data_IF_887679939965
#
_entry.id   IF_887679939965
#
_cell.length_a   1.000
_cell.length_b   1.000
_cell.length_c   1.000
_cell.angle_alpha   90.00
_cell.angle_beta   90.00
_cell.angle_gamma   90.00
#
_symmetry.space_group_name_H-M   'P 1'
#
loop_
_entity.id
_entity.type
_entity.pdbx_description
1 polymer ?
#
# COMPACT_ATOMS: atom_id res chain seq x y z
N UNK A 1 10.19 -9.58 -18.40
CA UNK A 1 9.99 -9.53 -16.93
C UNK A 1 8.40 -8.66 -16.70
N UNK A 2 8.02 -9.17 -16.04
CA UNK A 2 6.73 -8.80 -15.30
C UNK A 2 7.17 -7.23 -14.19
N UNK A 3 6.76 -6.48 -14.75
CA UNK A 3 7.41 -5.42 -13.70
C UNK A 3 6.03 -5.39 -12.34
N UNK A 4 7.01 -6.18 -11.17
CA UNK A 4 6.28 -6.32 -9.85
C UNK A 4 6.29 -4.61 -9.58
N UNK A 5 4.68 -3.95 -9.45
CA UNK A 5 4.42 -2.91 -8.70
C UNK A 5 4.14 -2.97 -7.57
N UNK A 6 5.14 -2.64 -6.53
CA UNK A 6 5.39 -2.85 -5.27
C UNK A 6 4.05 -1.61 -4.77
N UNK A 7 2.80 -2.01 -4.62
CA UNK A 7 2.08 -0.81 -3.83
C UNK A 7 2.11 -0.97 -2.58
N UNK A 8 2.13 -0.32 -1.85
CA UNK A 8 1.06 -0.26 -0.27
C UNK A 8 0.29 -0.15 0.02
N UNK A 9 -0.27 -1.14 0.70
CA UNK A 9 -1.86 -1.29 0.68
C UNK A 9 -2.86 0.26 0.63
N UNK A 10 -2.22 0.96 1.93
CA UNK A 10 -2.66 2.25 1.89
C UNK A 10 -2.63 2.82 0.77
N UNK A 11 -2.02 2.71 -0.30
CA UNK A 11 -1.63 3.83 -1.59
C UNK A 11 -2.89 2.87 -2.48
N UNK A 12 -2.70 1.33 -2.51
CA UNK A 12 -3.75 0.86 -2.61
C UNK A 12 -5.90 1.78 -2.86
N UNK A 13 -5.83 1.51 -1.44
CA UNK A 13 -6.98 1.80 -0.74
C UNK A 13 -7.33 3.36 -1.13
N UNK A 14 -6.46 4.50 -1.18
CA UNK A 14 -7.06 5.36 -1.42
C UNK A 14 -7.13 6.28 -2.46
N UNK A 15 -6.72 5.42 -3.61
CA UNK A 15 -6.71 4.91 -5.01
C UNK A 15 -8.46 4.22 -4.96
N UNK A 16 -8.39 3.70 -4.70
CA UNK A 16 -10.33 2.29 -4.70
C UNK A 16 -10.91 3.61 -4.17
N UNK A 17 -11.13 4.75 -3.18
CA UNK A 17 -11.58 5.88 -2.79
C UNK A 17 -11.82 6.90 -3.29
N UNK A 18 -10.74 6.96 -4.24
CA UNK A 18 -10.94 8.00 -5.52
C UNK A 18 -11.73 7.92 -6.36
N UNK A 19 -11.45 6.24 -6.90
CA UNK A 19 -12.46 5.76 -8.25
C UNK A 19 -13.92 5.84 -7.60
N UNK A 20 -14.48 5.21 -6.67
CA UNK A 20 -15.68 5.10 -5.98
C UNK A 20 -16.27 6.89 -6.23
N UNK A 21 -15.62 7.52 -5.54
CA UNK A 21 -15.84 8.90 -5.30
C UNK A 21 -16.36 10.07 -7.04
N UNK A 22 -15.40 9.20 -7.75
CA UNK A 22 -15.17 9.65 -9.11
C UNK A 22 -16.75 9.39 -10.01
N UNK A 23 -16.87 7.51 -9.60
CA UNK A 23 -17.93 7.27 -9.91
C UNK A 23 -19.28 7.81 -9.33
N UNK A 24 -19.61 8.25 -8.32
CA UNK A 24 -20.69 8.60 -7.93
C UNK A 24 -21.04 10.29 -8.72
N UNK A 25 -19.96 11.14 -8.60
CA UNK A 25 -19.84 12.44 -9.36
C UNK A 25 -20.63 12.31 -10.70
N UNK A 26 -20.01 11.43 -11.59
CA UNK A 26 -19.95 11.07 -12.77
C UNK A 26 -21.62 10.96 -13.10
N UNK A 27 -22.19 9.90 -11.53
CA UNK A 27 -24.02 9.89 -11.72
C UNK A 27 -24.64 10.79 -11.53
N UNK A 28 -24.19 11.77 -10.10
CA UNK A 28 -24.72 12.89 -10.23
C UNK A 28 -24.56 13.76 -11.62
N UNK A 29 -23.61 13.82 -12.09
CA UNK A 29 -23.51 14.88 -13.41
C UNK A 29 -24.23 13.82 -14.33
N UNK A 30 -24.90 12.59 -14.58
CA UNK A 30 -25.29 12.31 -15.54
C UNK A 30 -27.03 13.07 -15.29
N UNK A 31 -27.82 13.57 -14.32
CA UNK A 31 -28.63 14.21 -14.10
C UNK A 31 -29.19 15.57 -14.80
N UNK A 32 -27.94 16.26 -14.90
CA UNK A 32 -28.11 17.63 -15.49
C UNK A 32 -27.35 17.80 -16.81
N UNK A 33 -26.63 17.02 -17.58
CA UNK A 33 -26.47 16.99 -18.78
C UNK A 33 -27.32 16.81 -20.02
N UNK A 34 -26.90 17.28 -21.17
CA UNK A 34 -27.51 16.46 -22.18
C UNK A 34 -27.34 15.16 -22.69
N UNK A 35 -28.35 14.48 -23.18
CA UNK A 35 -28.67 13.49 -23.45
C UNK A 35 -27.10 12.46 -23.96
N UNK A 36 -26.63 13.25 -24.90
CA UNK A 36 -25.42 12.67 -25.81
C UNK A 36 -24.31 12.89 -24.86
N UNK A 37 -23.96 13.75 -23.95
CA UNK A 37 -22.95 13.93 -22.76
C UNK A 37 -23.46 13.22 -21.71
N UNK A 38 -24.77 12.66 -21.52
CA UNK A 38 -25.04 10.95 -20.43
C UNK A 38 -23.93 10.13 -21.38
N UNK A 39 -23.78 9.96 -22.49
CA UNK A 39 -23.69 8.61 -23.12
C UNK A 39 -22.00 8.97 -23.26
N UNK A 40 -21.61 9.49 -23.28
CA UNK A 40 -19.98 9.37 -22.90
C UNK A 40 -19.87 9.47 -21.51
N UNK A 41 -20.48 9.96 -20.12
CA UNK A 41 -20.02 10.37 -19.37
C UNK A 41 -20.67 8.23 -18.72
N UNK A 42 -21.74 7.70 -19.00
CA UNK A 42 -21.73 6.27 -19.06
C UNK A 42 -20.82 5.70 -19.21
N UNK A 43 -20.11 5.52 -20.73
CA UNK A 43 -18.73 5.10 -21.21
C UNK A 43 -17.75 5.36 -20.11
N UNK A 44 -17.25 6.38 -19.83
CA UNK A 44 -16.29 6.94 -18.78
C UNK A 44 -16.90 5.74 -17.31
N UNK A 45 -17.89 5.97 -16.38
CA UNK A 45 -17.77 5.28 -15.80
C UNK A 45 -18.05 3.56 -15.93
N UNK A 46 -18.40 3.18 -16.97
CA UNK A 46 -18.10 1.70 -17.38
C UNK A 46 -16.67 1.48 -16.96
N UNK A 47 -16.13 2.39 -17.34
CA UNK A 47 -14.36 2.19 -17.18
C UNK A 47 -13.96 2.40 -16.32
N UNK A 48 -14.20 2.99 -15.54
CA UNK A 48 -13.77 2.86 -14.23
C UNK A 48 -14.23 1.76 -13.13
N UNK A 49 -15.88 1.15 -13.13
CA UNK A 49 -16.06 0.18 -12.77
C UNK A 49 -15.37 -1.38 -12.95
N UNK A 50 -14.92 -1.31 -14.77
CA UNK A 50 -14.00 -2.05 -14.79
C UNK A 50 -12.71 -2.16 -14.35
N UNK A 51 -12.31 -1.29 -14.05
CA UNK A 51 -10.79 -0.81 -13.33
C UNK A 51 -11.01 -0.91 -11.66
N UNK A 52 -11.77 -0.51 -11.59
CA UNK A 52 -11.97 -1.11 -9.63
C UNK A 52 -12.14 -2.50 -9.47
N UNK A 53 -12.95 -3.31 -10.42
CA UNK A 53 -13.29 -4.90 -10.19
C UNK A 53 -11.68 -5.25 -10.41
N UNK A 54 -10.93 -5.16 -11.56
CA UNK A 54 -9.39 -5.20 -11.83
C UNK A 54 -8.90 -5.13 -10.27
N UNK A 55 -8.57 -3.69 -9.90
CA UNK A 55 -7.69 -3.97 -9.03
C UNK A 55 -8.18 -4.55 -7.41
N UNK A 56 -10.22 -5.23 -7.47
CA UNK A 56 -10.24 -5.75 -5.93
C UNK A 56 -9.91 -7.53 -6.58
N UNK A 57 -10.24 -7.94 -8.05
CA UNK A 57 -9.39 -9.19 -8.52
C UNK A 57 -7.90 -9.27 -8.05
N UNK A 58 -6.87 -7.93 -8.21
CA UNK A 58 -5.61 -8.20 -8.19
C UNK A 58 -5.14 -9.17 -6.92
N UNK A 59 -4.66 -10.03 -6.39
CA UNK A 59 -4.09 -10.30 -5.34
C UNK A 59 -2.46 -9.43 -5.13
N UNK A 60 -3.23 -8.54 -3.95
CA UNK A 60 -2.53 -7.10 -3.23
C UNK A 60 -1.64 -7.88 -2.42
N UNK A 61 -0.25 -8.75 -2.90
CA UNK A 61 0.50 -9.49 -2.06
C UNK A 61 1.16 -8.34 -1.08
N UNK A 62 0.97 -8.13 -0.22
CA UNK A 62 1.50 -7.08 1.10
C UNK A 62 2.95 -7.98 1.05
N UNK A 63 3.93 -7.16 0.95
CA UNK A 63 5.54 -7.77 1.38
C UNK A 63 5.62 -7.88 2.84
N UNK A 64 6.23 -8.72 3.09
CA UNK A 64 6.55 -9.43 4.34
C UNK A 64 5.73 -9.22 5.49
N UNK A 65 4.79 -9.20 5.97
CA UNK A 65 4.14 -8.81 7.56
C UNK A 65 5.44 -8.88 8.36
N UNK A 66 4.78 -8.11 9.43
CA UNK A 66 5.76 -7.66 10.37
C UNK A 66 6.44 -8.96 10.97
N UNK A 67 5.42 -10.15 11.00
CA UNK A 67 6.14 -11.36 11.57
C UNK A 67 7.29 -11.50 10.59
N UNK A 68 7.01 -11.69 9.16
CA UNK A 68 8.59 -12.26 8.24
C UNK A 68 9.27 -11.00 8.33
N UNK A 69 9.26 -9.90 8.67
CA UNK A 69 9.84 -8.65 8.99
C UNK A 69 11.00 -9.33 9.97
N UNK A 70 10.08 -9.78 11.54
CA UNK A 70 10.85 -10.13 12.30
C UNK A 70 11.43 -11.31 12.60
N UNK A 71 11.53 -11.78 11.55
CA UNK A 71 11.78 -13.42 11.66
C UNK A 71 13.16 -13.24 10.83
N UNK A 72 13.42 -12.29 9.47
CA UNK A 72 14.23 -11.97 8.71
C UNK A 72 15.50 -11.31 9.33
N UNK A 73 15.07 -10.25 10.45
CA UNK A 73 15.66 -9.38 11.17
C UNK A 73 15.96 -10.19 12.78
N UNK A 74 15.89 -11.28 13.29
CA UNK A 74 15.75 -11.75 14.04
C UNK A 74 16.58 -11.99 15.33
N UNK A 75 17.94 -12.08 14.34
CA UNK A 75 19.19 -12.41 14.70
C UNK A 75 19.49 -10.43 15.40
N UNK A 76 19.48 -9.18 14.45
CA UNK A 76 19.91 -7.96 14.63
C UNK A 76 18.99 -7.53 15.97
N UNK A 77 17.46 -8.14 15.74
CA UNK A 77 16.50 -7.67 17.04
C UNK A 77 17.31 -8.70 18.34
N UNK A 78 17.84 -9.59 18.31
CA UNK A 78 18.22 -10.55 19.46
C UNK A 78 19.47 -10.00 20.05
N UNK A 79 20.30 -9.35 18.85
CA UNK A 79 21.75 -8.37 19.47
C UNK A 79 21.37 -7.33 20.23
N UNK A 80 20.27 -6.99 19.48
CA UNK A 80 19.85 -5.20 20.01
C UNK A 80 19.59 -5.94 21.61
N UNK A 81 18.55 -6.62 22.13
CA UNK A 81 18.08 -7.01 23.29
C UNK A 81 19.07 -8.13 24.41
N UNK A 82 20.00 -8.72 23.23
CA UNK A 82 21.05 -9.12 24.12
C UNK A 82 22.02 -8.31 24.92
N UNK A 83 22.18 -7.07 24.37
CA UNK A 83 23.24 -6.23 24.85
C UNK A 83 22.70 -5.46 26.53
N UNK A 84 21.69 -5.67 26.42
CA UNK A 84 20.89 -4.75 27.58
C UNK A 84 20.87 -6.08 28.94
N UNK A 85 21.53 -7.32 28.54
CA UNK A 85 21.30 -8.06 29.33
C UNK A 85 22.80 -8.99 29.64
N UNK A 86 23.81 -8.97 29.20
CA UNK A 86 24.87 -9.00 29.14
C UNK A 86 25.84 -7.35 29.14
N UNK A 87 25.41 -7.19 30.61
CA UNK A 87 26.16 -6.02 31.59
C UNK A 87 27.76 -6.37 31.43
N UNK A 88 28.49 -6.71 30.29
CA UNK A 88 29.55 -6.98 29.80
C UNK A 88 30.56 -5.63 28.76
N UNK A 89 30.22 -4.06 29.69
CA UNK A 89 31.27 -3.24 29.15
C UNK A 89 32.69 -3.77 29.10
N UNK A 90 33.22 -4.87 28.34
CA UNK A 90 33.89 -5.77 28.32
C UNK A 90 35.43 -5.06 27.70
N UNK A 91 35.00 -3.41 27.06
CA UNK A 91 35.86 -2.63 26.19
C UNK A 91 35.56 -1.24 26.64
N UNK A 92 36.05 -1.11 27.97
CA UNK A 92 36.46 0.22 28.52
C UNK A 92 37.73 0.35 27.58
N UNK A 93 38.07 0.45 26.60
CA UNK A 93 39.31 1.64 25.97
C UNK A 93 39.22 2.23 26.39
N UNK A 94 40.14 2.35 27.63
CA UNK A 94 41.11 3.64 27.95
C UNK A 94 41.62 4.33 26.75
N UNK A 95 40.90 5.45 26.49
CA UNK A 95 41.86 6.60 25.57
C UNK A 95 42.59 7.10 26.44
N UNK A 96 43.84 6.45 26.55
CA UNK A 96 45.50 6.99 27.17
C UNK A 96 45.98 6.86 25.83
N UNK A 97 46.27 8.09 25.34
CA UNK A 97 47.08 9.25 24.95
C UNK A 97 46.62 10.27 24.30
#
# INVERSE_FOLDING_TARGET
MQRTYVYTLGVVAEQVEKIESAIKNMEQAMRHVSPATVDVIRRNKNQLEALLERIMHADVSSTPGLQALMEGNKQCLQDCFSADYTNRLSTIRRTRR
#
